data_IF_152266255121
#
_entry.id   IF_152266255121
#
_cell.length_a   1.000
_cell.length_b   1.000
_cell.length_c   1.000
_cell.angle_alpha   90.00
_cell.angle_beta   90.00
_cell.angle_gamma   90.00
#
_symmetry.space_group_name_H-M   'P 1'
#
loop_
_entity.id
_entity.type
_entity.pdbx_description
1 polymer ?
#
# COMPACT_ATOMS: atom_id res chain seq x y z
N UNK A 1 35.24 -8.95 3.82
CA UNK A 1 33.64 -8.91 3.26
C UNK A 1 33.10 -8.24 3.49
N UNK A 2 32.87 -6.78 2.92
CA UNK A 2 31.60 -5.74 3.36
C UNK A 2 30.55 -6.38 3.86
N UNK A 3 30.24 -6.14 5.02
CA UNK A 3 28.82 -6.30 5.55
C UNK A 3 27.69 -4.78 5.45
N UNK A 4 27.27 -4.73 4.41
CA UNK A 4 26.14 -3.96 4.71
C UNK A 4 25.09 -4.22 5.72
N UNK A 5 25.11 -3.16 6.98
CA UNK A 5 24.16 -3.55 7.73
C UNK A 5 22.66 -3.50 7.46
N UNK A 6 22.73 -3.58 6.35
CA UNK A 6 21.33 -3.46 5.99
C UNK A 6 21.81 -4.23 4.68
N UNK A 7 20.75 -5.31 3.69
CA UNK A 7 21.36 -5.50 2.54
C UNK A 7 20.25 -4.64 1.19
N UNK A 8 20.92 -4.76 0.69
CA UNK A 8 20.24 -4.08 -0.62
C UNK A 8 18.94 -4.19 -0.61
N UNK A 9 19.07 -5.87 -1.35
CA UNK A 9 18.49 -7.03 -1.81
C UNK A 9 16.89 -6.48 -0.39
N UNK A 10 17.34 -7.00 0.81
CA UNK A 10 16.16 -6.86 1.56
C UNK A 10 15.25 -5.96 1.79
N UNK A 11 16.47 -4.18 1.57
CA UNK A 11 15.08 -2.91 1.63
C UNK A 11 13.95 -3.53 0.58
N UNK A 12 14.29 -3.56 -0.85
CA UNK A 12 13.67 -3.69 -2.08
C UNK A 12 12.73 -4.64 -1.67
N UNK A 13 13.01 -5.70 -1.27
CA UNK A 13 11.52 -6.42 -1.06
C UNK A 13 10.80 -6.31 0.01
N UNK A 14 11.24 -5.43 1.01
CA UNK A 14 10.13 -4.86 1.70
C UNK A 14 9.50 -3.57 1.33
N UNK A 15 10.47 -3.17 0.19
CA UNK A 15 9.61 -2.20 -0.57
C UNK A 15 8.40 -2.87 -1.40
N UNK A 16 8.31 -3.98 -1.93
CA UNK A 16 8.02 -4.31 -2.88
C UNK A 16 6.76 -4.71 -3.00
N UNK A 17 6.96 -5.47 -1.85
CA UNK A 17 5.58 -6.24 -0.54
C UNK A 17 4.38 -5.37 -0.79
N UNK A 18 4.35 -4.43 -0.38
CA UNK A 18 3.04 -3.82 0.00
C UNK A 18 2.73 -2.42 -1.15
N UNK A 19 3.93 -2.71 -2.38
CA UNK A 19 3.17 -2.36 -3.93
C UNK A 19 2.77 -3.84 -4.38
N UNK A 20 3.30 -4.52 -4.55
CA UNK A 20 2.77 -5.92 -4.85
C UNK A 20 1.16 -5.85 -4.44
N UNK A 21 0.98 -5.92 -3.13
CA UNK A 21 -0.51 -5.98 -2.39
C UNK A 21 -1.52 -4.93 -3.38
N UNK A 22 -1.17 -3.78 -3.04
CA UNK A 22 -1.79 -2.77 -3.75
C UNK A 22 -2.25 -2.86 -5.04
N UNK A 23 -0.86 -3.34 -5.86
CA UNK A 23 -1.32 -3.59 -7.12
C UNK A 23 -2.25 -4.82 -7.48
N UNK A 24 -2.01 -6.54 -6.45
CA UNK A 24 -3.22 -7.19 -7.01
C UNK A 24 -4.34 -7.20 -6.04
N UNK A 25 -4.78 -6.29 -5.36
CA UNK A 25 -6.26 -5.75 -5.18
C UNK A 25 -6.88 -5.00 -6.19
N UNK A 26 -5.62 -4.23 -7.29
CA UNK A 26 -6.24 -3.71 -8.33
C UNK A 26 -6.70 -4.46 -9.08
N UNK A 27 -5.98 -5.58 -9.50
CA UNK A 27 -6.25 -6.79 -10.43
C UNK A 27 -7.43 -7.67 -9.93
N UNK A 28 -7.29 -7.82 -8.97
CA UNK A 28 -8.44 -8.75 -7.99
C UNK A 28 -9.70 -7.94 -8.33
N UNK A 29 -9.39 -6.46 -7.91
CA UNK A 29 -11.07 -5.75 -7.89
C UNK A 29 -11.21 -5.69 -9.32
N UNK A 30 -10.57 -5.10 -10.25
CA UNK A 30 -10.78 -5.30 -12.08
C UNK A 30 -11.67 -6.92 -12.12
N UNK A 31 -10.87 -7.67 -12.05
CA UNK A 31 -11.48 -9.00 -12.10
C UNK A 31 -12.80 -9.29 -11.81
N UNK A 32 -13.04 -8.74 -10.91
CA UNK A 32 -14.45 -8.83 -9.97
C UNK A 32 -15.48 -7.36 -9.93
N UNK A 33 -14.96 -6.73 -10.91
CA UNK A 33 -15.86 -5.83 -11.40
C UNK A 33 -16.31 -4.59 -10.15
N UNK A 34 -15.47 -4.72 -9.26
CA UNK A 34 -16.08 -4.01 -8.10
C UNK A 34 -15.49 -2.36 -7.96
N UNK A 35 -16.75 -1.59 -7.83
CA UNK A 35 -16.58 -0.35 -8.00
C UNK A 35 -15.46 0.34 -7.06
N UNK A 36 -14.65 1.44 -8.55
CA UNK A 36 -12.92 2.00 -7.98
C UNK A 36 -13.18 2.65 -6.33
N UNK A 37 -14.34 3.24 -5.77
CA UNK A 37 -14.06 3.56 -4.20
C UNK A 37 -13.61 1.94 -3.46
N UNK A 38 -14.02 1.11 -3.65
CA UNK A 38 -13.83 0.19 -2.87
C UNK A 38 -12.32 -0.42 -2.62
N UNK A 39 -12.23 -0.77 -4.07
CA UNK A 39 -10.52 -0.85 -4.59
C UNK A 39 -9.50 -0.04 -3.66
N UNK A 40 -9.71 1.46 -3.45
CA UNK A 40 -9.03 2.45 -2.91
C UNK A 40 -9.06 2.23 -1.12
N UNK A 41 -10.12 1.90 -0.50
CA UNK A 41 -10.40 1.54 0.62
C UNK A 41 -9.74 0.37 0.96
N UNK A 42 -9.80 -0.77 -0.36
CA UNK A 42 -8.89 -1.86 0.61
C UNK A 42 -7.59 -1.69 0.34
N UNK A 43 -6.82 -0.96 -0.76
CA UNK A 43 -5.56 -0.82 -0.94
C UNK A 43 -5.14 0.17 0.61
N UNK A 44 -5.93 1.34 0.83
CA UNK A 44 -5.30 1.88 2.14
C UNK A 44 -5.67 1.15 3.40
N UNK A 45 -6.65 0.38 3.65
CA UNK A 45 -6.53 -0.65 5.09
C UNK A 45 -4.99 -1.49 4.70
N UNK A 46 -4.85 -1.86 3.43
CA UNK A 46 -3.56 -2.82 3.36
C UNK A 46 -2.04 -2.06 3.51
N UNK A 47 -1.74 -0.77 3.17
CA UNK A 47 -1.07 0.52 3.42
C UNK A 47 -0.87 0.13 4.87
N UNK A 48 -2.49 0.49 5.70
CA UNK A 48 -2.40 0.58 6.95
C UNK A 48 -1.33 -0.58 7.55
N UNK A 49 -2.04 -1.79 6.83
CA UNK A 49 -1.97 -2.61 7.69
C UNK A 49 -0.12 -3.58 7.46
N UNK A 50 0.59 -2.96 6.47
CA UNK A 50 1.80 -3.24 6.24
C UNK A 50 2.45 -2.03 6.56
N UNK A 51 2.28 -0.82 7.06
CA UNK A 51 2.46 -0.04 7.73
C UNK A 51 3.08 -0.38 9.30
N UNK A 52 2.05 -0.62 9.82
CA UNK A 52 2.04 -1.43 11.25
C UNK A 52 2.82 -2.38 11.18
N UNK A 53 2.70 -3.46 10.97
CA UNK A 53 3.80 -4.72 10.77
C UNK A 53 5.07 -3.86 10.74
N UNK A 54 5.72 -3.04 9.69
CA UNK A 54 6.86 -2.33 9.95
C UNK A 54 7.61 -1.88 10.90
N UNK A 55 6.49 -1.43 11.83
CA UNK A 55 6.43 -0.56 12.81
C UNK A 55 6.67 -1.70 13.45
N UNK A 56 6.23 -2.49 13.97
CA UNK A 56 6.34 -3.12 14.86
C UNK A 56 6.63 -4.77 14.95
N UNK A 57 7.53 -5.10 13.81
CA UNK A 57 7.94 -6.36 13.81
C UNK A 57 9.08 -6.67 12.47
N UNK A 58 9.30 -5.34 12.12
CA UNK A 58 10.18 -5.44 11.07
C UNK A 58 11.67 -4.21 11.37
N UNK A 59 10.93 -3.17 12.38
CA UNK A 59 11.68 -2.30 12.37
C UNK A 59 11.93 -1.43 11.02
N UNK A 60 11.48 -1.40 10.21
CA UNK A 60 11.34 -0.57 8.86
C UNK A 60 10.60 0.49 9.18
N UNK A 61 11.09 1.50 9.88
CA UNK A 61 9.99 2.87 9.82
C UNK A 61 10.35 3.93 8.43
N UNK A 62 11.26 3.66 7.51
CA UNK A 62 11.36 4.73 6.71
C UNK A 62 10.03 4.35 5.89
N UNK A 63 9.92 2.71 5.52
CA UNK A 63 8.81 2.55 4.47
C UNK A 63 7.57 2.71 4.96
N UNK A 64 7.37 2.44 6.48
CA UNK A 64 6.46 2.78 7.35
C UNK A 64 5.45 3.91 7.20
N UNK A 65 6.26 4.69 7.44
CA UNK A 65 5.69 6.46 6.78
C UNK A 65 5.07 6.71 5.80
N UNK A 66 6.38 6.08 4.61
CA UNK A 66 5.49 6.50 3.66
C UNK A 66 4.47 5.57 3.40
N UNK A 67 3.69 4.64 3.63
CA UNK A 67 2.71 3.44 4.12
C UNK A 67 1.36 4.80 4.33
N UNK A 68 2.03 4.93 6.01
CA UNK A 68 0.98 5.61 6.41
C UNK A 68 0.56 7.20 5.90
N UNK A 69 1.43 7.74 5.43
CA UNK A 69 1.41 8.69 4.07
C UNK A 69 -0.06 8.38 3.10
N UNK A 70 0.23 7.14 2.43
CA UNK A 70 -0.67 6.57 1.48
C UNK A 70 -1.90 6.39 1.56
N UNK A 71 -1.96 5.81 2.67
CA UNK A 71 -3.35 5.58 3.40
C UNK A 71 -4.50 6.29 3.79
N UNK A 72 -4.23 7.86 4.29
CA UNK A 72 -5.24 8.49 4.00
C UNK A 72 -5.22 9.55 2.88
N UNK A 73 -4.18 9.19 1.91
CA UNK A 73 -4.26 9.63 0.22
C UNK A 73 -5.46 9.02 -0.41
N UNK A 74 -5.37 7.45 -0.12
CA UNK A 74 -6.25 6.11 -0.84
C UNK A 74 -7.52 6.94 -0.37
N UNK A 75 -7.49 6.50 1.07
CA UNK A 75 -9.17 7.23 1.56
C UNK A 75 -9.75 8.27 0.99
N UNK A 76 -9.03 9.47 0.53
CA UNK A 76 -9.69 10.65 0.45
C UNK A 76 -9.97 10.19 -1.00
N UNK A 77 -8.88 9.63 -2.02
CA UNK A 77 -9.17 8.87 -3.42
C UNK A 77 -10.70 8.42 -3.59
N UNK A 78 -11.04 7.26 -2.95
CA UNK A 78 -11.95 6.93 -2.94
C UNK A 78 -13.63 7.33 -2.11
N UNK A 79 -13.25 8.29 -1.57
CA UNK A 79 -14.34 9.41 -1.25
C UNK A 79 -14.13 10.49 -2.56
N UNK A 80 -13.61 10.80 -3.13
CA UNK A 80 -13.50 11.71 -4.28
C UNK A 80 -13.87 10.94 -5.47
N UNK A 81 -13.81 10.01 -5.62
CA UNK A 81 -14.11 8.18 -6.99
C UNK A 81 -15.66 8.33 -6.36
N UNK A 82 -16.14 8.24 -4.90
CA UNK A 82 -17.26 7.68 -4.87
C UNK A 82 -18.30 8.96 -5.60
N UNK A 83 -17.74 10.41 -4.48
CA UNK A 83 -18.49 11.64 -5.50
C UNK A 83 -18.83 11.66 -7.07
N UNK A 84 -18.06 11.46 -7.00
CA UNK A 84 -17.52 11.73 -8.58
C UNK A 84 -16.96 10.30 -9.72
N UNK A 85 -17.66 9.55 -9.77
CA UNK A 85 -17.57 8.44 -10.74
C UNK A 85 -16.56 8.00 -12.06
N UNK A 86 -16.68 9.65 -12.95
CA UNK A 86 -15.96 10.17 -14.39
C UNK A 86 -14.42 9.83 -13.89
N UNK A 87 -13.96 10.36 -12.69
CA UNK A 87 -12.60 10.29 -12.28
C UNK A 87 -12.67 8.94 -12.18
N UNK A 88 -11.91 8.01 -13.53
CA UNK A 88 -11.41 6.89 -13.20
C UNK A 88 -9.85 6.77 -13.84
#
# INVERSE_FOLDING_TARGET
MPHLPIDITTHLLLALYPAAAIFLIEIIGRRLKLLSYRKYIMQGIASLAFATAYVVLIEGTGIAIILFILAPILFIHAKRVKENPTIR
#
